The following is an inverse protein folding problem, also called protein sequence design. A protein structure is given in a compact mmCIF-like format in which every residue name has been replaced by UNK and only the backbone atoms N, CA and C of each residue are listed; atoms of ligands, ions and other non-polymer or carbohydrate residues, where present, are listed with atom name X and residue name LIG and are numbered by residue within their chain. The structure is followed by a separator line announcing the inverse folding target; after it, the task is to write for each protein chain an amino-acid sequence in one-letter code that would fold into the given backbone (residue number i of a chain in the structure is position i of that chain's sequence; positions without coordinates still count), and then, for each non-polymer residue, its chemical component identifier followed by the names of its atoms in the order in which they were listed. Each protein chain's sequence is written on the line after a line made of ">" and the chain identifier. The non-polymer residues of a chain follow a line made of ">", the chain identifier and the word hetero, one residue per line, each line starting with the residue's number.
data_IF_125816420090
#
_entry.id   IF_125816420090
#
_cell.length_a   1.000
_cell.length_b   1.000
_cell.length_c   1.000
_cell.angle_alpha   90.00
_cell.angle_beta   90.00
_cell.angle_gamma   90.00
#
_symmetry.space_group_name_H-M   'P 1'
#
loop_
_entity.id
_entity.type
_entity.pdbx_description
1 polymer ?
#
# COMPACT_ATOMS: atom_id res chain seq x y z
N UNK A 1 -57.79 21.21 -5.92
CA UNK A 1 -56.22 21.40 -5.49
C UNK A 1 -55.75 20.21 -5.40
N UNK A 2 -56.87 19.78 -4.20
CA UNK A 2 -55.57 18.83 -2.87
C UNK A 2 -54.63 17.66 -3.70
N UNK A 3 -55.88 17.04 -4.53
CA UNK A 3 -55.01 15.93 -5.17
C UNK A 3 -53.70 15.68 -6.01
N UNK A 4 -53.17 16.90 -7.03
CA UNK A 4 -52.20 17.08 -7.01
C UNK A 4 -50.98 17.69 -6.78
N UNK A 5 -51.56 18.21 -5.21
CA UNK A 5 -50.72 18.44 -4.29
C UNK A 5 -50.16 17.04 -3.50
N UNK A 6 -51.15 16.18 -3.63
CA UNK A 6 -50.65 15.14 -2.64
C UNK A 6 -49.82 13.80 -3.29
N UNK A 7 -50.55 13.93 -4.51
CA UNK A 7 -49.33 13.16 -5.85
C UNK A 7 -48.23 13.57 -5.95
N UNK A 8 -48.14 14.56 -5.76
CA UNK A 8 -46.39 15.59 -6.38
C UNK A 8 -45.47 15.16 -4.39
N UNK A 9 -46.51 15.23 -3.40
CA UNK A 9 -45.78 15.05 -2.38
C UNK A 9 -44.99 13.53 -1.74
N UNK A 10 -46.32 12.94 -2.74
CA UNK A 10 -45.87 10.90 -2.30
C UNK A 10 -45.04 11.13 -3.70
N UNK A 11 -44.63 11.52 -4.56
CA UNK A 11 -43.55 11.18 -5.61
C UNK A 11 -42.50 11.99 -4.95
N UNK A 12 -42.65 13.22 -4.35
CA UNK A 12 -40.99 13.67 -3.17
C UNK A 12 -40.86 12.97 -2.86
N UNK A 13 -41.52 12.20 -1.18
CA UNK A 13 -41.29 11.46 -0.42
C UNK A 13 -40.49 9.80 -0.86
N UNK A 14 -41.11 9.75 -2.28
CA UNK A 14 -40.51 8.34 -3.10
C UNK A 14 -39.01 8.58 -3.40
N UNK A 15 -38.82 9.75 -4.02
CA UNK A 15 -37.86 9.89 -4.60
C UNK A 15 -36.82 10.05 -3.44
N UNK A 16 -37.01 11.00 -2.18
CA UNK A 16 -35.85 10.68 -1.06
C UNK A 16 -36.16 9.54 -0.08
N UNK A 17 -36.94 8.58 -0.22
CA UNK A 17 -36.30 7.43 0.34
C UNK A 17 -35.67 6.86 -0.75
N UNK A 18 -35.98 6.27 -2.04
CA UNK A 18 -34.76 5.74 -2.86
C UNK A 18 -33.50 6.44 -2.53
N UNK A 19 -33.70 8.01 -2.81
CA UNK A 19 -32.23 7.97 -2.65
C UNK A 19 -31.36 7.88 -1.32
N UNK A 20 -32.26 7.91 -0.26
CA UNK A 20 -31.76 7.64 1.41
C UNK A 20 -30.96 5.68 1.44
N UNK A 21 -31.81 5.01 0.63
CA UNK A 21 -31.59 3.34 0.47
C UNK A 21 -30.22 3.46 -0.12
N UNK A 22 -29.87 4.09 -1.85
CA UNK A 22 -28.89 3.98 -2.06
C UNK A 22 -27.75 4.55 -1.93
N UNK A 23 -28.13 5.97 -0.76
CA UNK A 23 -27.08 6.26 0.19
C UNK A 23 -26.45 5.19 0.90
N UNK A 24 -27.03 4.79 1.42
CA UNK A 24 -27.03 3.67 2.62
C UNK A 24 -26.63 1.90 2.04
N UNK A 25 -27.04 1.72 1.20
CA UNK A 25 -26.29 0.64 0.21
C UNK A 25 -24.67 1.02 -0.22
N UNK A 26 -24.73 1.84 -0.60
CA UNK A 26 -23.04 2.60 -0.98
C UNK A 26 -22.24 2.64 0.26
N UNK A 27 -22.72 3.29 1.36
CA UNK A 27 -22.09 3.37 2.39
C UNK A 27 -21.54 2.03 3.23
N UNK A 28 -22.77 0.94 3.25
CA UNK A 28 -22.42 -0.08 3.62
C UNK A 28 -21.58 -0.74 2.89
N UNK A 29 -21.06 -0.80 1.46
CA UNK A 29 -20.41 -1.46 0.84
C UNK A 29 -19.05 -0.26 1.04
N UNK A 30 -19.01 0.87 1.22
CA UNK A 30 -17.61 1.47 1.68
C UNK A 30 -17.48 0.92 3.30
N UNK A 31 -18.04 0.57 4.02
CA UNK A 31 -17.78 0.06 5.68
C UNK A 31 -16.91 -1.38 4.87
N UNK A 32 -17.60 -2.21 3.94
CA UNK A 32 -16.78 -3.63 3.99
C UNK A 32 -15.76 -3.48 3.50
N UNK A 33 -15.23 -2.35 2.31
CA UNK A 33 -14.28 -2.18 1.98
C UNK A 33 -13.19 -1.85 2.69
N UNK A 34 -13.62 -1.03 3.90
CA UNK A 34 -12.50 -0.34 4.66
C UNK A 34 -12.56 -1.89 5.81
N UNK A 35 -13.41 -2.34 6.37
CA UNK A 35 -12.42 -3.23 7.17
C UNK A 35 -12.09 -4.86 6.43
N UNK A 36 -12.09 -4.95 5.21
CA UNK A 36 -11.11 -5.37 4.62
C UNK A 36 -9.37 -4.43 4.41
N UNK A 37 -9.91 -3.51 4.44
CA UNK A 37 -8.64 -2.62 4.32
C UNK A 37 -7.56 -2.93 5.32
N UNK A 38 -8.21 -2.38 6.46
CA UNK A 38 -7.94 -2.97 7.61
C UNK A 38 -7.17 -4.14 8.07
N UNK A 39 -7.92 -4.91 7.34
CA UNK A 39 -7.44 -6.11 7.86
C UNK A 39 -6.09 -6.54 7.21
N UNK A 40 -6.19 -6.62 5.70
CA UNK A 40 -5.06 -6.26 4.82
C UNK A 40 -3.77 -5.94 5.23
N UNK A 41 -4.02 -4.29 5.87
CA UNK A 41 -2.97 -3.35 6.51
C UNK A 41 -2.14 -4.18 7.63
N UNK A 42 -3.33 -4.46 8.54
CA UNK A 42 -2.91 -5.20 9.76
C UNK A 42 -1.87 -6.82 9.28
N UNK A 43 -2.17 -7.50 8.56
CA UNK A 43 -1.72 -8.32 8.71
C UNK A 43 -0.32 -8.46 7.66
N UNK A 44 0.09 -7.07 6.93
CA UNK A 44 1.26 -6.79 6.17
C UNK A 44 2.23 -6.22 7.42
N UNK A 45 1.35 -5.37 8.34
CA UNK A 45 1.82 -4.96 9.37
C UNK A 45 2.73 -5.65 10.51
N UNK A 46 2.09 -6.81 10.46
CA UNK A 46 2.68 -7.47 11.48
C UNK A 46 3.49 -8.66 10.68
N UNK A 47 3.47 -8.63 9.62
CA UNK A 47 4.48 -9.46 9.03
C UNK A 47 5.82 -8.51 9.11
N UNK A 48 5.62 -7.15 8.25
CA UNK A 48 6.68 -6.31 8.92
C UNK A 48 7.33 -6.41 10.06
N UNK A 49 6.67 -6.30 11.02
CA UNK A 49 6.96 -6.13 12.11
C UNK A 49 8.15 -7.53 12.69
N UNK A 50 7.38 -8.84 12.52
CA UNK A 50 8.35 -10.11 12.65
C UNK A 50 9.18 -9.71 11.83
N UNK A 51 9.51 -9.53 10.29
CA UNK A 51 10.41 -9.04 9.72
C UNK A 51 11.95 -8.51 10.32
N UNK A 52 11.28 -7.08 10.76
CA UNK A 52 11.81 -6.27 11.37
C UNK A 52 12.75 -6.93 12.42
N UNK A 53 12.13 -8.07 13.65
CA UNK A 53 12.68 -8.58 14.54
C UNK A 53 13.63 -9.93 13.78
N UNK A 54 13.56 -10.31 13.18
CA UNK A 54 13.90 -11.34 12.54
C UNK A 54 15.28 -11.26 11.47
N UNK A 55 15.03 -10.10 11.84
CA UNK A 55 16.30 -9.22 10.39
C UNK A 55 17.11 -8.13 11.11
N UNK A 56 17.07 -8.67 12.53
CA UNK A 56 18.10 -7.72 13.10
C UNK A 56 17.72 -5.86 13.07
N UNK A 57 16.35 -5.78 12.90
CA UNK A 57 15.64 -4.27 12.97
C UNK A 57 14.58 -4.61 14.27
N UNK A 58 15.04 -4.57 15.47
CA UNK A 58 13.81 -5.55 16.65
C UNK A 58 13.72 -3.32 17.20
N UNK A 59 14.76 -2.62 17.17
CA UNK A 59 14.45 -1.27 17.76
C UNK A 59 13.36 -0.45 16.58
N UNK A 60 13.27 -0.71 15.23
CA UNK A 60 12.70 -0.11 14.37
C UNK A 60 11.01 -0.89 14.39
N UNK A 61 10.69 -2.28 14.31
CA UNK A 61 9.89 -2.90 14.39
C UNK A 61 8.24 -2.63 14.73
N UNK A 62 8.31 -1.75 15.57
CA UNK A 62 6.93 -0.65 15.96
C UNK A 62 6.72 -0.33 14.91
N UNK A 63 7.52 0.70 14.14
CA UNK A 63 7.59 1.48 13.04
C UNK A 63 6.34 0.72 12.04
N UNK A 64 6.59 -0.54 11.74
CA UNK A 64 5.39 -1.32 11.18
C UNK A 64 3.79 -1.15 10.89
N UNK A 65 3.70 -0.82 12.04
CA UNK A 65 2.19 -0.44 12.68
C UNK A 65 1.80 0.76 12.45
N UNK A 66 2.59 1.93 11.86
CA UNK A 66 2.02 3.56 11.57
C UNK A 66 2.09 3.50 10.48
N UNK A 67 0.72 3.96 9.41
CA UNK A 67 0.55 4.19 8.20
C UNK A 67 1.43 4.51 7.50
N UNK A 68 1.57 4.62 6.05
CA UNK A 68 2.48 5.34 5.43
C UNK A 68 4.18 5.17 5.73
N UNK A 69 4.62 5.22 6.84
CA UNK A 69 6.03 5.00 7.87
C UNK A 69 6.54 3.30 7.29
N UNK A 70 5.22 2.32 7.21
CA UNK A 70 5.86 0.93 7.38
C UNK A 70 6.22 0.97 5.96
N UNK A 71 6.21 1.65 5.22
CA UNK A 71 7.05 1.38 3.76
C UNK A 71 8.77 1.86 4.20
N UNK A 72 8.76 2.30 4.81
CA UNK A 72 9.99 3.42 5.24
C UNK A 72 11.19 2.26 5.74
N UNK A 73 10.25 0.92 6.30
CA UNK A 73 10.99 -0.16 7.18
C UNK A 73 11.55 -1.18 5.83
N UNK A 74 10.41 -1.17 4.73
CA UNK A 74 11.02 -2.02 3.49
C UNK A 74 12.15 -1.15 2.62
N UNK A 75 12.08 -0.29 2.58
CA UNK A 75 13.49 0.52 2.25
C UNK A 75 14.85 0.71 3.11
N UNK A 76 14.31 0.32 4.13
CA UNK A 76 15.57 0.01 5.18
C UNK A 76 16.11 -1.08 5.75
N UNK A 77 15.08 -2.23 5.42
CA UNK A 77 15.52 -3.86 4.33
C UNK A 77 16.63 -3.99 3.41
N UNK A 78 16.19 -3.36 2.29
CA UNK A 78 16.40 -3.56 1.11
C UNK A 78 17.86 -3.23 1.28
N UNK A 79 18.17 -2.10 1.91
CA UNK A 79 19.88 -1.11 2.04
C UNK A 79 19.93 -0.51 1.33
N UNK A 80 21.27 -0.43 0.56
CA UNK A 80 22.34 -0.07 -0.74
C UNK A 80 21.75 -0.33 -1.80
N UNK A 81 21.45 0.53 -2.52
CA UNK A 81 20.88 -0.15 -3.72
C UNK A 81 21.13 0.71 -5.06
N UNK A 82 21.59 0.71 -6.25
CA UNK A 82 21.46 1.07 -7.65
C UNK A 82 20.16 1.20 -8.10
N UNK A 83 20.25 2.44 -8.95
CA UNK A 83 18.99 2.76 -9.33
C UNK A 83 19.43 3.94 -10.53
N UNK A 84 19.11 3.74 -11.70
CA UNK A 84 19.53 4.61 -12.81
C UNK A 84 21.19 4.88 -12.57
N UNK A 85 21.63 4.09 -12.24
CA UNK A 85 23.00 4.38 -12.08
C UNK A 85 23.47 5.18 -10.95
N UNK A 86 22.34 5.72 -10.11
CA UNK A 86 23.19 6.16 -9.10
C UNK A 86 22.72 5.24 -7.80
N UNK A 87 24.05 4.78 -7.03
CA UNK A 87 23.79 4.58 -6.06
C UNK A 87 23.34 5.50 -4.84
N UNK A 88 22.06 5.01 -4.17
CA UNK A 88 20.87 5.55 -3.55
C UNK A 88 21.26 4.62 -1.90
N UNK A 89 21.89 5.37 -0.69
CA UNK A 89 21.42 4.69 0.82
C UNK A 89 20.43 4.86 1.07
N UNK A 90 20.27 3.31 1.81
CA UNK A 90 18.52 2.36 2.06
C UNK A 90 17.80 3.49 2.52
N UNK A 91 18.61 4.26 3.59
CA UNK A 91 17.81 5.64 4.80
C UNK A 91 17.26 6.52 3.30
N UNK A 92 18.14 6.94 2.47
CA UNK A 92 17.26 7.61 1.23
C UNK A 92 16.30 7.24 0.55
N UNK A 93 16.50 5.64 0.48
CA UNK A 93 15.47 4.88 -0.24
C UNK A 93 14.16 4.59 0.76
N UNK A 94 14.22 4.82 2.51
CA UNK A 94 13.46 4.63 3.37
C UNK A 94 12.45 5.90 3.39
N UNK A 95 12.90 7.11 3.42
CA UNK A 95 12.74 8.56 2.90
C UNK A 95 11.90 8.47 1.78
N UNK A 96 12.06 8.04 0.78
CA UNK A 96 10.98 8.45 -0.43
C UNK A 96 9.93 7.85 -0.43
N UNK A 97 10.48 6.53 -0.05
CA UNK A 97 9.06 5.38 0.07
C UNK A 97 7.96 6.25 1.18
N UNK A 98 8.33 7.32 1.77
CA UNK A 98 7.36 8.17 2.52
C UNK A 98 7.18 9.09 2.04
N UNK A 99 8.26 10.03 1.60
CA UNK A 99 7.74 11.55 1.33
C UNK A 99 6.78 11.27 -0.47
N UNK A 100 7.18 10.55 -1.48
CA UNK A 100 6.74 10.48 -3.00
C UNK A 100 5.38 10.39 -2.82
N UNK A 101 4.79 9.17 -1.92
CA UNK A 101 3.30 9.33 -2.00
C UNK A 101 2.67 10.35 -1.17
N UNK A 102 3.23 11.06 -0.45
CA UNK A 102 2.68 12.39 0.19
C UNK A 102 2.32 13.37 -0.96
N UNK A 103 3.26 13.83 -1.89
CA UNK A 103 3.96 14.28 -2.96
C UNK A 103 2.56 13.74 -4.19
N UNK A 104 2.12 12.77 -4.12
CA UNK A 104 1.19 12.78 -4.87
C UNK A 104 -0.03 13.27 -4.75
N UNK A 105 -0.64 14.09 -3.50
CA UNK A 105 -1.64 14.89 -3.36
C UNK A 105 -1.33 16.20 -3.65
N UNK A 106 -0.52 16.64 -3.88
CA UNK A 106 -0.43 18.16 -5.15
C UNK A 106 -0.58 17.87 -5.94
N UNK A 107 -1.13 19.21 -6.17
CA UNK A 107 -1.90 19.52 -7.69
C UNK A 107 -1.02 19.94 -8.47
N UNK A 108 -0.97 19.22 -9.68
CA UNK A 108 -0.39 19.94 -10.76
C UNK A 108 0.98 19.36 -10.74
N UNK A 109 1.57 18.89 -9.93
CA UNK A 109 2.85 17.85 -9.77
C UNK A 109 2.80 16.06 -9.35
N UNK A 110 1.49 16.20 -8.98
CA UNK A 110 0.95 15.04 -7.85
C UNK A 110 1.08 13.68 -8.93
N UNK A 111 0.94 14.14 -10.37
CA UNK A 111 1.04 12.64 -11.63
C UNK A 111 2.76 12.40 -11.88
N UNK A 112 3.50 13.25 -11.97
CA UNK A 112 4.80 13.13 -11.53
C UNK A 112 4.82 12.29 -10.44
N UNK A 113 4.80 12.91 -9.58
CA UNK A 113 4.86 11.74 -8.10
C UNK A 113 4.60 10.38 -8.02
N UNK A 114 3.50 10.46 -8.75
CA UNK A 114 2.78 9.21 -8.59
C UNK A 114 3.67 7.79 -9.60
N UNK A 115 4.30 8.61 -11.05
CA UNK A 115 5.00 7.98 -11.92
C UNK A 115 6.31 7.27 -11.36
N UNK A 116 6.85 8.28 -9.96
CA UNK A 116 7.90 7.82 -9.80
C UNK A 116 7.93 7.28 -8.71
N UNK A 117 6.44 7.08 -8.09
CA UNK A 117 6.42 5.98 -7.06
C UNK A 117 6.03 5.06 -7.42
N UNK A 118 5.76 4.83 -8.62
CA UNK A 118 5.89 3.13 -9.15
C UNK A 118 6.96 2.57 -9.81
N UNK A 119 7.79 3.69 -10.15
CA UNK A 119 9.01 3.18 -10.57
C UNK A 119 9.62 2.71 -9.40
N UNK A 120 9.88 3.81 -8.54
CA UNK A 120 10.72 3.10 -6.98
C UNK A 120 10.05 2.06 -6.30
N UNK A 121 8.85 1.81 -6.28
CA UNK A 121 8.29 0.65 -5.96
C UNK A 121 8.52 -0.32 -6.41
N UNK A 122 8.91 -0.43 -8.00
CA UNK A 122 9.39 -1.76 -8.71
C UNK A 122 10.29 -2.33 -8.41
N UNK A 123 12.13 -1.39 -8.38
CA UNK A 123 12.97 -1.42 -7.73
C UNK A 123 12.81 -1.72 -6.67
N UNK A 124 12.40 -1.35 -5.75
CA UNK A 124 12.77 -1.47 -4.29
C UNK A 124 11.73 -3.14 -4.21
N UNK A 125 10.56 -3.26 -4.65
CA UNK A 125 9.75 -4.39 -4.10
C UNK A 125 10.86 -5.69 -4.95
N UNK A 126 11.15 -5.36 -6.51
CA UNK A 126 12.13 -6.40 -7.25
C UNK A 126 13.07 -7.20 -6.46
N UNK A 127 14.01 -6.23 -6.00
CA UNK A 127 15.15 -6.71 -4.80
C UNK A 127 14.47 -6.68 -3.32
N UNK A 128 13.29 -6.84 -2.94
CA UNK A 128 12.90 -7.33 -1.46
C UNK A 128 12.12 -8.38 -1.96
N UNK A 129 11.64 -9.21 -3.58
CA UNK A 129 11.62 -10.30 -3.14
C UNK A 129 13.00 -11.09 -3.33
N UNK A 130 14.23 -10.77 -4.15
CA UNK A 130 15.35 -11.41 -4.31
C UNK A 130 16.15 -11.74 -2.89
N UNK A 131 15.47 -10.69 -1.77
CA UNK A 131 15.89 -11.41 -0.46
C UNK A 131 15.18 -12.47 0.37
N UNK A 132 13.68 -13.04 -0.07
CA UNK A 132 13.29 -13.76 0.06
C UNK A 132 13.58 -15.40 -0.44
N UNK A 133 14.91 -15.33 -1.61
CA UNK A 133 15.62 -15.77 -2.69
C UNK A 133 14.25 -16.51 -3.84
N UNK A 134 13.07 -15.45 -3.96
CA UNK A 134 12.67 -15.57 -5.46
C UNK A 134 13.50 -15.24 -6.38
N UNK A 135 13.85 -16.25 -7.36
CA UNK A 135 14.41 -16.29 -8.80
C UNK A 135 14.42 -15.51 -9.27
N UNK A 136 12.57 -15.41 -9.76
CA UNK A 136 12.24 -14.08 -11.07
C UNK A 136 11.26 -13.39 -10.22
N UNK A 137 11.64 -12.28 -9.33
CA UNK A 137 10.82 -11.81 -8.91
C UNK A 137 9.72 -10.87 -10.07
N UNK A 138 10.22 -10.44 -11.09
CA UNK A 138 9.32 -9.78 -11.85
C UNK A 138 8.00 -9.52 -11.80
N UNK A 139 7.43 -11.09 -12.14
CA UNK A 139 5.60 -11.01 -11.95
C UNK A 139 5.48 -10.61 -10.79
N UNK A 140 5.94 -10.87 -9.86
CA UNK A 140 5.08 -10.52 -8.38
C UNK A 140 5.71 -9.38 -8.09
N UNK A 141 6.26 -8.71 -8.32
CA UNK A 141 6.55 -7.23 -8.11
C UNK A 141 5.37 -6.49 -8.74
N UNK A 142 5.32 -6.41 -10.56
CA UNK A 142 4.52 -6.30 -10.73
C UNK A 142 3.02 -6.68 -10.33
N UNK A 143 2.20 -7.66 -9.97
CA UNK A 143 1.52 -7.54 -9.12
C UNK A 143 0.93 -6.70 -7.63
N UNK A 144 2.31 -6.93 -7.15
CA UNK A 144 2.28 -5.94 -5.72
C UNK A 144 2.52 -4.18 -5.76
N UNK A 145 2.67 -3.75 -7.35
CA UNK A 145 2.79 -2.50 -7.79
C UNK A 145 1.45 -2.09 -8.14
N UNK A 146 0.70 -3.02 -9.07
CA UNK A 146 -0.59 -3.09 -9.70
C UNK A 146 -1.57 -3.35 -8.22
N UNK A 147 -1.58 -4.23 -7.80
CA UNK A 147 -2.57 -4.82 -6.73
C UNK A 147 -1.82 -4.20 -5.02
N UNK A 148 -2.55 -3.70 -4.27
CA UNK A 148 -2.03 -3.06 -3.29
C UNK A 148 -2.16 -4.39 -2.15
N UNK A 149 -3.07 -5.37 -2.36
CA UNK A 149 -2.62 -6.88 -1.12
C UNK A 149 -2.50 -7.58 -1.39
N UNK A 150 -1.00 -7.28 -2.62
CA UNK A 150 -0.42 -8.50 -2.51
C UNK A 150 0.80 -8.41 -1.76
N UNK A 151 1.76 -7.80 -1.69
CA UNK A 151 2.37 -7.46 -0.97
C UNK A 151 2.09 -7.82 0.93
N UNK A 152 1.02 -7.27 1.31
CA UNK A 152 0.49 -7.19 2.80
C UNK A 152 0.21 -8.88 2.67
N UNK A 153 0.20 -9.16 1.69
CA UNK A 153 -0.70 -10.61 2.01
C UNK A 153 1.10 -11.47 2.15
N UNK A 154 1.86 -11.55 1.06
CA UNK A 154 3.32 -12.08 1.01
C UNK A 154 3.95 -11.84 1.75
N UNK A 155 4.02 -10.62 3.05
CA UNK A 155 4.89 -10.34 3.99
C UNK A 155 4.54 -10.79 4.77
N UNK A 156 2.46 -11.38 5.37
CA UNK A 156 2.28 -12.28 6.49
C UNK A 156 2.95 -13.66 6.17
N UNK A 157 2.55 -14.14 5.18
CA UNK A 157 2.73 -15.39 4.67
C UNK A 157 4.36 -15.96 4.94
N UNK A 158 5.52 -14.89 5.06
CA UNK A 158 7.03 -14.93 5.14
C UNK A 158 7.12 -14.18 6.03
N UNK A 159 6.53 -14.03 7.40
CA UNK A 159 6.95 -13.60 8.69
C UNK A 159 8.19 -13.89 9.19
N UNK A 160 8.16 -15.14 9.31
CA UNK A 160 9.12 -15.79 9.81
C UNK A 160 10.59 -16.09 9.06
N UNK A 161 10.70 -15.33 8.15
CA UNK A 161 11.73 -15.31 7.01
C UNK A 161 13.06 -14.66 7.27
N UNK A 162 14.35 -15.41 6.83
CA UNK A 162 15.37 -14.41 7.11
C UNK A 162 16.03 -14.18 5.44
N UNK A 163 16.54 -12.76 5.54
CA UNK A 163 16.84 -12.77 4.29
C UNK A 163 18.40 -12.99 3.63
N UNK A 164 17.86 -13.26 2.67
CA UNK A 164 19.47 -14.01 1.81
C UNK A 164 20.37 -12.66 1.46
N UNK A 165 21.34 -12.56 1.12
CA UNK A 165 22.17 -11.17 0.52
C UNK A 165 21.56 -11.58 -1.04
N UNK A 166 21.77 -10.15 -1.83
CA UNK A 166 21.08 -10.29 -2.70
C UNK A 166 22.48 -9.94 -3.98
N UNK A 167 22.77 -10.91 -4.65
CA UNK A 167 23.66 -10.86 -5.61
C UNK A 167 23.54 -9.76 -6.46
N UNK A 168 23.93 -8.81 -6.53
CA UNK A 168 23.53 -7.72 -7.65
C UNK A 168 24.17 -8.54 -9.11
N UNK A 169 23.20 -8.54 -9.89
CA UNK A 169 24.16 -8.79 -11.55
C UNK A 169 24.85 -7.30 -12.08
N UNK A 170 25.46 -7.71 -12.29
CA UNK A 170 26.55 -6.66 -12.74
C UNK A 170 25.71 -5.81 -14.40
#
# INVERSE_FOLDING_TARGET
>A
MGQRRQKGMEELSMNYSFLFEMLAGYFAVLIIILLIGIVIWGLGAYGLYCLAKNNGEQEKAPIAFIPAVNQALIGIFVGDMKIFGFELKGMHIAVLLVVLPLLTLVQGIGWIAWILCLILNFYVYRRFYRMFGVVDPIPLTIFSVIFAVVLPIYLFLHRDARFQPVVEEN
#
